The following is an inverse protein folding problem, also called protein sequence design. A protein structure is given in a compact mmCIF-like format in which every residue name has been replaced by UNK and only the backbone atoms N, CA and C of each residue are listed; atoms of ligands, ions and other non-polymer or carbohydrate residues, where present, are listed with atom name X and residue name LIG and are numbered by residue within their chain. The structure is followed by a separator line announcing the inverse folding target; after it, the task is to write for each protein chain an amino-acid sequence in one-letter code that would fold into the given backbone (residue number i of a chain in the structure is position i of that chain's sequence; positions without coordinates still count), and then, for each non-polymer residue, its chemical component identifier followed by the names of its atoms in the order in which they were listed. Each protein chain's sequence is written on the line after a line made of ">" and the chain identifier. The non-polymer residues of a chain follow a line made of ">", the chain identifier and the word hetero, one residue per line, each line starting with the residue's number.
data_IF_281811302742
#
_entry.id   IF_281811302742
#
_cell.length_a   1.000
_cell.length_b   1.000
_cell.length_c   1.000
_cell.angle_alpha   90.00
_cell.angle_beta   90.00
_cell.angle_gamma   90.00
#
_symmetry.space_group_name_H-M   'P 1'
#
loop_
_entity.id
_entity.type
_entity.pdbx_description
1 polymer ?
#
# COMPACT_ATOMS: atom_id res chain seq x y z
N UNK A 1 39.67 5.25 44.33
CA UNK A 1 39.80 6.38 43.17
C UNK A 1 40.83 5.95 42.10
N UNK A 2 40.38 5.78 41.08
CA UNK A 2 41.27 6.14 39.67
C UNK A 2 40.20 5.60 38.55
N UNK A 3 40.24 6.94 37.85
CA UNK A 3 39.49 7.82 36.78
C UNK A 3 40.66 7.19 35.76
N UNK A 4 39.69 6.68 34.56
CA UNK A 4 40.89 6.06 33.31
C UNK A 4 40.43 7.01 32.20
N UNK A 5 40.81 7.75 31.16
CA UNK A 5 40.04 8.56 30.31
C UNK A 5 39.18 7.87 29.09
N UNK A 6 38.71 8.85 28.49
CA UNK A 6 37.81 8.21 27.22
C UNK A 6 38.73 9.12 26.48
N UNK A 7 39.13 8.10 24.65
CA UNK A 7 39.64 8.70 23.55
C UNK A 7 38.46 8.85 22.60
N UNK A 8 38.29 10.58 22.34
CA UNK A 8 37.39 10.81 21.47
C UNK A 8 37.99 10.50 19.90
N UNK A 9 36.97 9.70 19.07
CA UNK A 9 37.82 9.21 17.67
C UNK A 9 36.98 10.62 16.76
N UNK A 10 37.59 11.05 16.54
CA UNK A 10 37.51 12.19 15.26
C UNK A 10 36.59 11.69 13.77
N UNK A 11 36.21 11.52 13.72
CA UNK A 11 35.33 11.62 12.30
C UNK A 11 36.17 12.87 11.08
N UNK A 12 36.19 12.24 10.05
CA UNK A 12 36.91 13.08 9.04
C UNK A 12 35.58 12.78 7.54
N UNK A 13 35.48 13.64 7.62
CA UNK A 13 34.19 13.81 6.22
C UNK A 13 34.71 14.00 5.11
N UNK A 14 35.03 13.49 3.87
CA UNK A 14 35.04 13.40 2.34
C UNK A 14 34.30 14.11 1.94
N UNK A 15 34.14 15.05 1.42
CA UNK A 15 33.38 15.82 0.67
C UNK A 15 34.06 15.26 -0.94
N UNK A 16 33.12 14.90 -1.84
CA UNK A 16 33.11 14.47 -3.49
C UNK A 16 32.30 16.07 -4.04
N UNK A 17 33.27 16.30 -4.52
CA UNK A 17 32.11 17.53 -5.54
C UNK A 17 32.40 16.60 -7.33
N UNK A 18 31.23 16.58 -7.56
CA UNK A 18 31.44 16.49 -8.91
C UNK A 18 30.51 17.56 -9.58
N UNK A 19 31.66 17.93 -10.79
CA UNK A 19 31.60 19.44 -10.99
C UNK A 19 30.30 19.20 -12.42
N UNK A 20 29.80 20.22 -12.76
CA UNK A 20 28.96 20.25 -14.15
C UNK A 20 30.02 20.77 -15.21
N UNK A 21 30.33 20.22 -16.32
CA UNK A 21 30.59 20.93 -17.57
C UNK A 21 29.84 20.50 -19.01
N UNK A 22 29.20 21.59 -19.54
CA UNK A 22 28.52 21.38 -20.76
C UNK A 22 29.43 21.21 -22.13
N UNK A 23 28.91 21.16 -23.11
CA UNK A 23 29.16 20.87 -24.58
C UNK A 23 29.07 19.97 -25.64
N UNK A 24 28.15 19.99 -26.76
CA UNK A 24 27.69 21.22 -27.17
C UNK A 24 27.58 20.70 -28.73
N UNK A 25 26.45 21.28 -29.22
CA UNK A 25 26.05 21.44 -30.81
C UNK A 25 25.52 20.86 -31.84
N UNK A 26 24.76 20.43 -32.41
CA UNK A 26 24.62 20.29 -33.77
C UNK A 26 23.18 20.52 -34.47
N UNK A 27 22.86 21.72 -34.28
CA UNK A 27 21.31 21.92 -35.89
C UNK A 27 22.61 22.52 -36.95
N UNK A 28 21.88 22.49 -38.06
CA UNK A 28 20.40 22.97 -38.69
C UNK A 28 19.98 22.46 -39.96
N UNK A 29 18.73 22.90 -40.14
CA UNK A 29 18.15 23.26 -41.52
C UNK A 29 16.89 22.41 -42.13
N UNK A 30 15.77 23.68 -42.29
CA UNK A 30 15.10 24.07 -43.06
C UNK A 30 13.86 23.02 -43.49
N UNK A 31 12.87 23.47 -44.07
CA UNK A 31 11.31 24.01 -44.01
C UNK A 31 10.67 22.99 -45.22
N UNK A 32 9.12 22.67 -44.74
CA UNK A 32 8.35 22.64 -45.59
C UNK A 32 7.00 23.06 -45.00
N UNK A 33 6.55 24.22 -45.75
CA UNK A 33 5.19 24.82 -45.50
C UNK A 33 3.71 23.43 -46.20
N UNK A 34 2.54 23.81 -45.84
CA UNK A 34 1.70 22.86 -46.20
C UNK A 34 0.48 23.16 -45.69
N UNK A 35 -0.33 24.29 -45.94
CA UNK A 35 -1.94 24.70 -45.72
C UNK A 35 -2.88 23.54 -46.51
N UNK A 36 -3.86 22.99 -45.81
CA UNK A 36 -5.19 22.18 -46.29
C UNK A 36 -6.18 22.52 -45.64
N UNK A 37 -7.45 23.04 -45.66
CA UNK A 37 -8.82 23.40 -45.30
C UNK A 37 -9.28 22.03 -45.94
N UNK A 38 -10.74 22.06 -44.66
CA UNK A 38 -12.14 21.20 -45.42
C UNK A 38 -12.39 20.13 -44.83
N UNK A 39 -13.34 19.84 -44.15
CA UNK A 39 -14.75 20.33 -43.98
C UNK A 39 -16.00 19.53 -43.39
N UNK A 40 -16.86 20.10 -43.14
CA UNK A 40 -17.82 19.62 -41.78
C UNK A 40 -18.54 18.64 -42.47
N UNK A 41 -19.72 18.14 -41.40
CA UNK A 41 -20.65 17.14 -41.48
C UNK A 41 -20.80 16.94 -40.62
N UNK A 42 -21.49 17.19 -39.61
CA UNK A 42 -23.33 17.24 -39.46
C UNK A 42 -24.12 16.44 -39.51
N UNK A 43 -24.54 15.88 -38.55
CA UNK A 43 -25.92 14.73 -38.53
C UNK A 43 -26.14 14.16 -37.84
N UNK A 44 -27.09 14.73 -36.64
CA UNK A 44 -28.64 13.79 -35.78
C UNK A 44 -27.70 12.94 -34.80
N UNK A 45 -28.02 13.07 -33.48
CA UNK A 45 -29.26 13.48 -32.71
C UNK A 45 -30.26 12.36 -33.17
N UNK A 46 -30.75 11.54 -31.20
CA UNK A 46 -31.65 11.03 -31.17
C UNK A 46 -31.84 10.67 -29.87
N UNK A 47 -32.33 11.67 -29.37
CA UNK A 47 -33.12 11.56 -27.81
C UNK A 47 -34.01 10.51 -27.86
N UNK A 48 -33.92 9.78 -27.56
CA UNK A 48 -35.07 8.61 -27.11
C UNK A 48 -34.39 7.91 -25.77
N UNK A 49 -35.05 8.18 -24.38
CA UNK A 49 -36.42 7.67 -24.63
C UNK A 49 -36.44 6.79 -23.61
N UNK A 50 -36.65 7.01 -21.69
CA UNK A 50 -37.07 6.39 -21.14
C UNK A 50 -37.86 5.72 -20.68
N UNK A 51 -37.72 4.16 -20.98
CA UNK A 51 -38.63 3.23 -20.70
C UNK A 51 -38.45 2.74 -19.28
N UNK A 52 -39.33 3.16 -18.56
CA UNK A 52 -40.22 2.83 -17.51
C UNK A 52 -41.33 1.60 -17.37
N UNK A 53 -40.69 0.13 -16.84
CA UNK A 53 -41.45 -0.75 -17.06
C UNK A 53 -41.18 -1.91 -17.38
N UNK A 54 -40.83 -3.03 -16.87
CA UNK A 54 -41.13 -3.62 -14.95
C UNK A 54 -41.17 -4.74 -15.21
N UNK A 55 -40.82 -5.89 -14.41
CA UNK A 55 -41.65 -7.12 -13.57
C UNK A 55 -40.25 -7.41 -12.55
N UNK A 56 -40.14 -7.49 -12.06
CA UNK A 56 -39.43 -8.89 -10.53
C UNK A 56 -38.65 -9.30 -10.30
N UNK A 57 -37.40 -8.60 -10.33
CA UNK A 57 -35.88 -9.17 -9.34
C UNK A 57 -35.13 -8.66 -8.91
N UNK A 58 -35.38 -8.25 -7.49
CA UNK A 58 -34.32 -7.38 -7.01
C UNK A 58 -33.10 -8.18 -7.09
N UNK A 59 -32.02 -6.92 -8.23
CA UNK A 59 -30.82 -7.21 -8.04
C UNK A 59 -30.27 -5.73 -7.64
N UNK A 60 -30.68 -5.62 -6.23
CA UNK A 60 -29.25 -4.71 -5.84
C UNK A 60 -28.17 -4.52 -6.33
N UNK A 61 -28.02 -3.18 -6.99
CA UNK A 61 -26.63 -3.10 -8.03
C UNK A 61 -25.55 -2.69 -6.79
N UNK A 62 -24.59 -3.47 -6.23
CA UNK A 62 -23.31 -3.29 -5.80
C UNK A 62 -22.84 -1.70 -5.58
N UNK A 63 -22.70 -1.41 -4.33
CA UNK A 63 -22.24 -0.03 -4.60
C UNK A 63 -21.13 0.18 -4.04
N UNK A 64 -20.44 1.61 -4.85
CA UNK A 64 -19.24 1.67 -4.77
C UNK A 64 -18.51 1.66 -3.26
N UNK A 65 -16.87 1.20 -3.31
CA UNK A 65 -16.27 0.51 -2.47
C UNK A 65 -15.57 1.92 -1.68
N UNK A 66 -15.89 2.96 -0.74
CA UNK A 66 -15.23 4.14 -0.13
C UNK A 66 -13.92 2.85 0.85
N UNK A 67 -12.66 3.52 0.39
CA UNK A 67 -11.89 3.27 1.40
C UNK A 67 -11.06 4.85 1.37
N UNK A 68 -10.54 4.55 2.77
CA UNK A 68 -9.57 5.43 3.54
C UNK A 68 -8.39 4.53 4.17
N UNK A 69 -6.99 5.13 3.75
CA UNK A 69 -6.06 4.01 3.69
C UNK A 69 -4.84 4.64 4.11
N UNK A 70 -3.67 4.55 5.12
CA UNK A 70 -2.69 4.81 4.46
C UNK A 70 -1.31 3.71 5.36
N UNK A 71 0.04 3.80 5.22
CA UNK A 71 0.84 3.14 5.33
C UNK A 71 1.95 4.11 5.79
N UNK A 72 3.15 3.49 6.76
CA UNK A 72 4.58 4.05 7.19
C UNK A 72 5.44 2.99 6.35
N UNK A 73 5.74 3.47 4.90
CA UNK A 73 5.78 4.36 4.04
C UNK A 73 5.44 4.70 3.46
N UNK A 74 4.88 3.73 2.41
CA UNK A 74 4.64 3.01 1.01
C UNK A 74 3.23 2.36 0.86
N UNK A 75 2.41 2.36 0.29
CA UNK A 75 1.15 1.81 0.17
C UNK A 75 0.91 1.89 -1.45
N UNK A 76 0.28 0.73 -2.09
CA UNK A 76 -1.13 1.11 -3.37
C UNK A 76 -2.20 -0.56 -3.09
N UNK A 77 -2.95 -0.36 -3.34
CA UNK A 77 -4.35 -1.26 -3.05
C UNK A 77 -5.40 -1.40 -4.59
N UNK A 78 -5.49 -2.47 -4.63
CA UNK A 78 -6.55 -3.15 -5.90
C UNK A 78 -7.55 -4.48 -5.39
N UNK A 79 -8.22 -4.39 -6.44
CA UNK A 79 -9.47 -5.48 -6.27
C UNK A 79 -8.36 -6.37 -7.49
N UNK A 80 -9.02 -7.49 -7.26
CA UNK A 80 -7.74 -8.61 -7.98
C UNK A 80 -8.31 -9.84 -8.28
N UNK A 81 -8.20 -11.20 -8.90
CA UNK A 81 -8.66 -12.65 -9.13
C UNK A 81 -7.14 -12.96 -8.00
N UNK A 82 -7.11 -14.27 -7.69
CA UNK A 82 -6.29 -15.03 -6.76
C UNK A 82 -4.89 -15.45 -7.55
N UNK A 83 -5.09 -14.91 -9.29
CA UNK A 83 -3.63 -14.56 -9.49
C UNK A 83 -3.02 -13.32 -10.29
N UNK A 84 -4.08 -12.33 -9.96
CA UNK A 84 -3.37 -10.92 -10.02
C UNK A 84 -4.16 -9.79 -9.87
N UNK A 85 -3.62 -8.84 -9.44
CA UNK A 85 -4.78 -7.64 -9.76
C UNK A 85 -5.66 -7.23 -11.07
N UNK A 86 -6.51 -6.50 -10.72
CA UNK A 86 -7.40 -6.41 -11.68
C UNK A 86 -7.39 -4.86 -12.18
N UNK A 87 -7.00 -3.96 -11.04
CA UNK A 87 -6.86 -2.37 -10.64
C UNK A 87 -5.87 -2.13 -9.86
N UNK A 88 -5.03 -0.74 -9.50
CA UNK A 88 -4.24 -0.20 -8.83
C UNK A 88 -4.67 0.73 -8.83
N UNK A 89 -4.65 1.25 -7.05
CA UNK A 89 -5.29 2.67 -6.89
C UNK A 89 -3.80 2.93 -5.67
N UNK A 90 -3.72 4.12 -5.88
CA UNK A 90 -2.36 4.74 -4.74
C UNK A 90 -0.91 4.62 -5.61
N UNK A 91 0.03 3.87 -5.00
CA UNK A 91 1.43 4.17 -5.20
C UNK A 91 1.67 5.27 -4.91
N UNK A 92 1.59 5.72 -3.73
CA UNK A 92 1.91 6.68 -2.36
C UNK A 92 3.05 6.22 -1.76
N UNK A 93 3.84 7.13 -1.70
CA UNK A 93 5.36 7.31 -0.84
C UNK A 93 5.50 8.36 0.05
N UNK A 94 4.85 8.02 1.62
CA UNK A 94 5.33 8.86 2.21
C UNK A 94 6.67 9.07 2.67
N UNK A 95 6.57 10.43 2.90
CA UNK A 95 8.29 10.97 3.54
C UNK A 95 8.25 11.66 4.95
N UNK A 96 6.66 12.22 5.12
CA UNK A 96 6.91 12.84 6.59
C UNK A 96 5.49 12.24 7.21
N UNK A 97 5.89 12.16 8.97
CA UNK A 97 4.94 11.48 9.64
C UNK A 97 3.54 12.28 9.23
N UNK A 98 3.67 13.65 9.27
CA UNK A 98 2.41 14.60 8.34
C UNK A 98 1.28 13.56 7.03
N UNK A 99 2.30 13.32 6.59
CA UNK A 99 1.55 12.90 5.19
C UNK A 99 0.89 11.68 5.93
N UNK A 100 1.03 11.05 6.58
CA UNK A 100 0.65 9.33 6.93
C UNK A 100 -0.59 9.36 8.04
N UNK A 101 -0.16 10.89 9.21
CA UNK A 101 -1.63 10.53 10.00
C UNK A 101 -1.99 12.19 10.62
N UNK A 102 -1.94 13.20 9.74
CA UNK A 102 -2.71 14.10 10.10
C UNK A 102 -3.72 14.45 9.33
N UNK A 103 -4.68 15.42 9.70
CA UNK A 103 -5.93 16.15 9.15
C UNK A 103 -5.74 17.47 8.09
N UNK A 104 -6.49 17.11 7.22
CA UNK A 104 -7.38 16.43 7.15
C UNK A 104 -7.29 15.14 6.17
N UNK A 105 -8.11 14.40 6.03
CA UNK A 105 -8.21 12.92 5.26
C UNK A 105 -7.70 13.71 3.53
N UNK A 106 -6.57 13.39 2.87
CA UNK A 106 -6.18 13.58 1.57
C UNK A 106 -4.90 14.47 1.61
N UNK A 107 -4.58 15.17 2.94
CA UNK A 107 -3.02 15.33 3.42
C UNK A 107 -2.15 14.15 4.36
N UNK A 108 -3.20 13.88 5.27
CA UNK A 108 -2.90 12.55 5.94
C UNK A 108 -2.89 11.45 5.33
N UNK A 109 -3.74 10.66 5.38
CA UNK A 109 -4.50 8.95 5.04
C UNK A 109 -5.18 9.63 3.86
N UNK A 110 -5.00 8.48 2.55
CA UNK A 110 -5.65 9.55 1.34
C UNK A 110 -7.35 8.48 1.28
N UNK A 111 -8.05 9.12 0.62
CA UNK A 111 -9.36 8.55 0.77
C UNK A 111 -9.68 8.50 -1.04
N UNK A 112 -10.10 6.90 -1.12
CA UNK A 112 -10.62 6.80 -2.88
C UNK A 112 -11.94 5.97 -2.89
N UNK A 113 -12.55 5.84 -4.06
CA UNK A 113 -14.08 5.78 -4.53
C UNK A 113 -13.53 4.65 -5.45
N UNK A 114 -13.80 3.07 -4.78
CA UNK A 114 -13.50 1.96 -5.97
C UNK A 114 -15.37 2.28 -6.46
N UNK A 115 -14.87 2.11 -8.43
CA UNK A 115 -16.47 1.50 -8.91
C UNK A 115 -16.72 0.12 -8.03
N UNK A 116 -17.72 0.09 -7.74
CA UNK A 116 -18.59 -1.42 -7.75
C UNK A 116 -17.95 -2.61 -8.54
N UNK A 117 -17.96 -2.05 -9.95
CA UNK A 117 -17.85 -3.14 -11.29
C UNK A 117 -16.05 -3.60 -10.83
N UNK A 118 -15.63 -2.93 -10.11
CA UNK A 118 -13.65 -3.04 -10.39
C UNK A 118 -13.93 -4.57 -9.29
N UNK A 119 -14.66 -4.23 -8.32
CA UNK A 119 -14.29 -4.26 -6.25
C UNK A 119 -15.22 -5.87 -7.12
N UNK A 120 -16.28 -5.61 -6.96
CA UNK A 120 -16.73 -7.18 -7.60
C UNK A 120 -16.22 -8.24 -8.66
N UNK A 121 -15.27 -7.43 -9.54
CA UNK A 121 -14.66 -8.68 -10.46
C UNK A 121 -13.50 -9.00 -9.17
N UNK A 122 -13.25 -8.69 -8.66
CA UNK A 122 -11.71 -8.96 -7.89
C UNK A 122 -12.65 -10.30 -6.89
N UNK A 123 -11.85 -11.67 -6.68
CA UNK A 123 -11.52 -12.34 -5.94
C UNK A 123 -11.42 -11.80 -4.57
N UNK A 124 -10.00 -11.17 -4.77
CA UNK A 124 -9.44 -10.61 -3.29
C UNK A 124 -9.46 -9.29 -3.19
N UNK A 125 -9.52 -8.35 -2.32
CA UNK A 125 -8.59 -6.73 -2.27
C UNK A 125 -7.27 -7.38 -1.34
N UNK A 126 -6.52 -6.47 -2.66
CA UNK A 126 -4.93 -6.81 -2.33
C UNK A 126 -4.55 -4.97 -1.86
N UNK A 127 -3.42 -5.30 -0.68
CA UNK A 127 -2.12 -4.19 -0.04
C UNK A 127 -1.00 -4.53 -0.32
N UNK A 128 -0.57 -3.42 -1.71
CA UNK A 128 0.93 -3.62 -1.58
C UNK A 128 1.57 -2.47 -0.67
N UNK A 129 2.58 -2.47 0.07
CA UNK A 129 3.41 -1.81 0.92
C UNK A 129 4.74 -2.40 1.26
N UNK A 130 5.61 -1.31 1.24
CA UNK A 130 7.26 -1.48 1.68
C UNK A 130 7.21 -0.14 2.58
N UNK A 131 8.16 -0.32 3.47
CA UNK A 131 8.76 0.98 5.07
C UNK A 131 10.21 1.25 4.20
N UNK A 132 10.29 2.62 5.15
CA UNK A 132 11.29 3.14 4.58
C UNK A 132 12.33 3.06 5.02
N UNK A 133 12.47 2.01 6.60
CA UNK A 133 13.53 0.76 6.98
C UNK A 133 14.21 1.92 8.13
N UNK A 134 13.52 2.81 8.98
CA UNK A 134 13.93 3.35 9.84
C UNK A 134 13.29 3.97 10.95
N UNK A 135 11.99 3.64 10.94
CA UNK A 135 11.49 4.04 12.63
C UNK A 135 10.29 2.86 13.18
N UNK A 136 8.96 2.96 11.95
CA UNK A 136 8.01 2.66 12.13
C UNK A 136 7.45 1.85 10.95
N UNK A 137 6.65 0.53 10.75
CA UNK A 137 6.51 0.06 9.36
C UNK A 137 4.96 -0.75 9.98
N UNK A 138 3.90 -0.26 9.44
CA UNK A 138 2.40 -0.78 9.21
C UNK A 138 1.80 0.07 7.81
N UNK A 139 0.05 -1.03 7.90
CA UNK A 139 -0.37 -0.41 6.83
C UNK A 139 -1.38 0.06 8.00
N UNK A 140 -2.61 0.93 8.04
CA UNK A 140 -3.76 0.81 8.60
C UNK A 140 -4.97 0.97 7.51
N UNK A 141 -5.85 0.68 7.35
CA UNK A 141 -6.84 1.03 6.65
C UNK A 141 -8.34 0.68 6.79
N UNK A 142 -9.55 1.13 5.95
CA UNK A 142 -11.01 0.62 6.38
C UNK A 142 -11.05 0.85 4.61
N UNK A 143 -12.30 -0.40 4.68
CA UNK A 143 -13.13 -0.87 3.31
C UNK A 143 -14.53 -0.41 3.48
N UNK A 144 -15.04 0.30 3.40
CA UNK A 144 -16.22 -0.25 3.28
C UNK A 144 -17.91 0.22 2.15
N UNK A 145 -18.48 -0.34 1.77
CA UNK A 145 -19.91 0.23 1.01
C UNK A 145 -20.97 0.97 2.14
N UNK A 146 -21.65 2.26 1.49
CA UNK A 146 -22.72 2.95 2.25
C UNK A 146 -23.49 1.61 2.62
N UNK A 147 -24.08 2.41 3.57
CA UNK A 147 -25.22 1.21 4.26
C UNK A 147 -24.47 -0.01 4.81
N UNK A 148 -23.22 -0.50 4.73
CA UNK A 148 -22.26 -1.99 5.26
C UNK A 148 -21.49 -1.37 5.93
N UNK A 149 -21.30 -2.83 6.81
CA UNK A 149 -20.52 -2.73 8.16
C UNK A 149 -18.53 -2.62 7.52
N UNK A 150 -18.17 -1.92 8.08
CA UNK A 150 -17.06 -1.20 6.89
C UNK A 150 -15.81 -2.67 7.89
N UNK A 151 -15.15 -2.84 6.48
CA UNK A 151 -13.81 -4.11 7.00
C UNK A 151 -12.80 -3.49 7.57
N UNK A 152 -11.88 -3.68 8.29
CA UNK A 152 -10.72 -2.95 9.04
C UNK A 152 -9.54 -3.73 8.80
N UNK A 153 -8.50 -3.21 8.32
CA UNK A 153 -7.24 -3.75 8.64
C UNK A 153 -6.60 -3.79 10.21
N UNK A 154 -6.46 -5.01 10.40
CA UNK A 154 -6.15 -5.82 11.92
C UNK A 154 -7.78 -6.55 12.36
N UNK A 155 -8.22 -6.91 11.42
CA UNK A 155 -9.50 -7.79 11.78
C UNK A 155 -9.52 -8.26 10.30
N UNK A 156 -10.16 -9.96 10.71
CA UNK A 156 -10.62 -10.74 9.53
C UNK A 156 -9.12 -11.93 9.25
N UNK A 157 -9.61 -12.13 7.87
CA UNK A 157 -8.49 -13.82 7.71
C UNK A 157 -7.57 -12.67 6.48
N UNK A 158 -7.05 -11.99 6.88
CA UNK A 158 -5.91 -11.33 5.97
C UNK A 158 -4.74 -12.32 5.89
N UNK A 159 -3.71 -12.75 4.90
CA UNK A 159 -2.72 -13.36 4.18
C UNK A 159 -1.71 -12.31 4.02
N UNK A 160 -0.55 -12.53 3.97
CA UNK A 160 0.46 -11.64 3.54
C UNK A 160 1.13 -12.75 2.54
N UNK A 161 2.11 -12.33 1.88
CA UNK A 161 3.52 -12.07 0.70
C UNK A 161 4.23 -11.45 1.03
N UNK A 162 5.42 -11.45 2.09
CA UNK A 162 6.92 -11.36 1.83
C UNK A 162 7.36 -11.32 0.98
N UNK A 163 8.16 -10.85 0.04
CA UNK A 163 8.41 -10.91 -1.25
C UNK A 163 9.73 -10.78 -0.68
N UNK A 164 10.29 -9.95 0.31
CA UNK A 164 12.05 -10.38 0.20
C UNK A 164 12.91 -8.93 -0.62
N UNK A 165 11.92 -8.38 -1.52
CA UNK A 165 12.60 -7.35 -2.08
C UNK A 165 12.58 -6.32 -1.59
N UNK A 166 13.61 -5.16 -1.65
CA UNK A 166 13.92 -4.00 -1.13
C UNK A 166 13.76 -2.57 -1.88
N UNK A 167 12.78 -2.15 -1.34
CA UNK A 167 12.47 -0.59 -2.14
C UNK A 167 12.67 0.34 -1.32
N UNK A 168 13.37 1.61 -1.72
CA UNK A 168 14.01 2.90 -1.53
C UNK A 168 12.20 3.77 -1.45
N UNK A 169 12.06 4.76 -0.80
CA UNK A 169 11.53 5.68 -1.11
C UNK A 169 11.63 6.50 -1.93
N UNK A 170 11.19 6.69 -2.96
CA UNK A 170 11.42 7.69 -3.84
C UNK A 170 11.19 7.37 -4.75
N UNK A 171 11.57 5.42 -5.21
CA UNK A 171 11.85 4.79 -6.10
C UNK A 171 10.38 4.51 -7.32
N UNK A 172 9.80 5.09 -6.97
CA UNK A 172 7.92 4.90 -7.50
C UNK A 172 7.87 3.20 -7.23
N UNK A 173 8.21 2.48 -6.17
CA UNK A 173 8.00 1.10 -5.86
C UNK A 173 7.68 0.18 -7.02
N UNK A 174 7.08 -0.93 -6.52
CA UNK A 174 6.90 -2.11 -7.37
C UNK A 174 6.10 -2.06 -8.51
N UNK A 175 6.48 -1.94 -9.88
CA UNK A 175 5.59 -2.15 -11.27
C UNK A 175 4.02 -3.37 -10.74
N UNK A 176 2.82 -2.98 -11.28
CA UNK A 176 1.93 -3.86 -11.53
C UNK A 176 2.37 -5.31 -12.05
N UNK A 177 3.16 -5.40 -13.13
CA UNK A 177 3.94 -6.32 -13.53
C UNK A 177 4.62 -7.30 -12.29
N UNK A 178 5.37 -6.28 -11.60
CA UNK A 178 6.16 -7.12 -10.80
C UNK A 178 5.57 -7.43 -9.20
N UNK A 179 4.26 -6.68 -8.96
CA UNK A 179 3.31 -7.17 -7.88
C UNK A 179 2.18 -8.74 -8.52
N UNK A 180 1.93 -8.57 -9.79
CA UNK A 180 1.20 -9.86 -10.08
C UNK A 180 2.47 -11.18 -10.43
N UNK A 181 3.82 -11.10 -10.93
CA UNK A 181 4.62 -11.96 -10.39
C UNK A 181 4.79 -12.74 -9.47
N UNK A 182 4.96 -11.32 -7.96
CA UNK A 182 4.88 -12.42 -6.96
C UNK A 182 3.77 -12.81 -6.64
N UNK A 183 2.68 -12.23 -6.65
CA UNK A 183 1.15 -13.09 -6.54
C UNK A 183 1.45 -14.10 -7.47
N UNK A 184 1.80 -15.00 -8.48
CA UNK A 184 1.81 -15.92 -8.96
C UNK A 184 2.48 -17.11 -8.09
N UNK A 185 4.26 -16.26 -7.82
CA UNK A 185 4.85 -17.01 -6.88
C UNK A 185 4.01 -17.40 -5.27
N UNK A 186 3.72 -16.32 -5.01
CA UNK A 186 2.91 -16.23 -3.59
C UNK A 186 2.27 -17.81 -3.75
N UNK A 187 1.25 -18.07 -4.63
CA UNK A 187 0.26 -18.79 -4.95
C UNK A 187 1.31 -20.38 -5.03
N UNK A 188 2.57 -20.12 -5.98
CA UNK A 188 3.44 -21.72 -6.51
C UNK A 188 3.99 -22.21 -5.17
N UNK A 189 4.36 -21.20 -3.62
CA UNK A 189 4.85 -21.59 -2.52
C UNK A 189 6.08 -22.21 -2.33
N UNK A 190 6.74 -21.29 -3.85
CA UNK A 190 8.34 -21.53 -3.93
C UNK A 190 9.56 -20.75 -4.04
N UNK A 191 8.98 -19.82 -2.65
CA UNK A 191 10.00 -18.44 -2.76
C UNK A 191 11.08 -19.47 -1.78
N UNK A 192 12.55 -18.37 -1.49
CA UNK A 192 13.06 -19.28 -0.63
C UNK A 192 12.62 -18.37 0.63
N UNK A 193 12.24 -19.68 2.10
CA UNK A 193 11.87 -19.13 3.03
C UNK A 193 12.70 -18.29 3.94
N UNK A 194 14.20 -18.51 3.63
CA UNK A 194 15.17 -17.89 4.26
C UNK A 194 15.05 -16.20 4.14
N UNK A 195 14.45 -15.87 2.97
CA UNK A 195 14.40 -14.19 2.58
C UNK A 195 13.26 -13.67 2.14
N UNK A 196 12.15 -14.91 2.15
CA UNK A 196 10.62 -14.79 2.07
C UNK A 196 10.03 -15.23 2.44
N UNK A 197 8.69 -15.02 2.52
CA UNK A 197 7.04 -15.57 3.27
C UNK A 197 7.02 -17.16 2.92
N UNK A 198 8.08 -16.84 1.81
CA UNK A 198 8.03 -18.72 1.05
C UNK A 198 6.59 -18.80 0.62
N UNK A 199 5.49 -18.10 0.54
CA UNK A 199 4.13 -18.27 0.31
C UNK A 199 3.70 -17.43 0.80
N UNK A 200 1.62 -17.46 0.81
CA UNK A 200 1.11 -17.03 1.11
C UNK A 200 0.94 -17.25 2.87
N UNK A 201 1.19 -16.32 3.73
CA UNK A 201 1.08 -16.92 5.29
C UNK A 201 0.04 -16.52 6.12
N UNK A 202 -0.81 -17.00 6.97
CA UNK A 202 -2.17 -16.84 7.67
C UNK A 202 -1.86 -15.91 8.84
N UNK A 203 -2.93 -15.23 9.81
CA UNK A 203 -2.30 -15.50 11.02
C UNK A 203 -2.33 -16.16 11.83
N UNK A 204 -2.08 -17.20 11.69
CA UNK A 204 -1.35 -18.59 12.43
C UNK A 204 -0.06 -18.39 12.34
N UNK A 205 0.83 -18.55 13.70
CA UNK A 205 1.99 -18.54 13.61
C UNK A 205 2.80 -19.73 12.95
N UNK A 206 3.78 -19.26 12.17
CA UNK A 206 4.70 -20.11 11.38
C UNK A 206 5.71 -19.76 11.47
N UNK A 207 7.18 -21.11 10.91
CA UNK A 207 8.20 -20.69 11.38
C UNK A 207 8.48 -19.68 9.83
N UNK A 208 7.45 -19.55 9.04
CA UNK A 208 7.77 -18.35 7.46
C UNK A 208 7.42 -17.00 8.36
N UNK A 209 6.73 -16.99 9.30
CA UNK A 209 6.25 -15.53 9.51
C UNK A 209 4.68 -15.42 9.98
N UNK A 210 3.94 -14.98 10.25
CA UNK A 210 2.63 -14.72 10.25
C UNK A 210 2.51 -13.02 9.79
N UNK A 211 0.92 -13.17 9.63
CA UNK A 211 0.35 -11.55 10.25
C UNK A 211 -0.24 -11.43 11.03
N UNK A 212 0.69 -10.04 11.43
CA UNK A 212 0.31 -9.75 13.16
C UNK A 212 -0.62 -8.36 12.93
N UNK A 213 -1.21 -8.11 14.30
CA UNK A 213 -1.99 -7.17 14.34
C UNK A 213 -1.65 -6.34 15.17
N UNK A 214 -1.59 -4.72 15.13
CA UNK A 214 -0.72 -4.21 16.27
C UNK A 214 -1.91 -3.03 17.09
N UNK A 215 -1.62 -2.05 17.31
CA UNK A 215 -2.38 -1.42 18.08
C UNK A 215 -3.53 -0.65 17.23
N UNK A 216 -4.64 0.03 17.50
CA UNK A 216 -5.84 0.34 17.20
C UNK A 216 -5.88 1.64 16.94
N UNK A 217 -6.57 2.24 15.89
CA UNK A 217 -6.17 4.03 15.91
C UNK A 217 -7.25 4.82 16.99
N UNK A 218 -7.11 4.50 18.58
CA UNK A 218 -7.54 4.78 19.30
C UNK A 218 -6.31 5.77 20.71
N UNK A 219 -5.14 5.33 20.14
CA UNK A 219 -4.09 5.60 21.29
C UNK A 219 -3.00 6.61 21.02
N UNK A 220 -3.11 8.00 21.40
CA UNK A 220 -2.24 8.88 21.00
C UNK A 220 -0.83 8.54 21.82
N UNK A 221 -0.16 9.02 20.88
CA UNK A 221 1.41 8.57 21.43
C UNK A 221 2.27 10.27 20.90
N UNK A 222 3.28 10.34 21.96
CA UNK A 222 4.36 11.13 21.63
C UNK A 222 5.84 10.58 20.89
N UNK A 223 5.97 9.24 21.47
CA UNK A 223 7.17 8.44 20.43
C UNK A 223 7.01 6.91 20.50
N UNK A 224 7.44 6.64 19.46
CA UNK A 224 6.85 5.06 19.02
C UNK A 224 7.71 4.12 20.04
N UNK A 225 7.26 2.89 20.76
CA UNK A 225 7.57 2.12 21.71
C UNK A 225 6.68 1.08 20.96
N UNK A 226 7.46 -0.38 21.45
CA UNK A 226 6.51 -1.63 21.18
C UNK A 226 5.72 -1.49 21.75
N UNK A 227 3.85 -1.82 21.16
CA UNK A 227 2.47 -1.83 21.48
C UNK A 227 1.95 -0.23 21.57
N UNK A 228 2.64 0.41 21.35
CA UNK A 228 1.82 2.28 20.96
C UNK A 228 2.97 2.87 19.84
N UNK A 229 3.31 2.17 18.76
CA UNK A 229 4.35 2.82 17.81
C UNK A 229 3.54 3.88 16.81
N UNK A 230 2.15 3.58 16.83
CA UNK A 230 1.45 4.68 15.53
C UNK A 230 0.69 6.24 16.74
N UNK A 231 1.17 7.30 16.03
CA UNK A 231 -0.17 8.39 16.85
C UNK A 231 -1.20 8.03 15.71
N UNK A 232 -2.36 8.49 16.64
CA UNK A 232 -3.80 8.44 15.64
C UNK A 232 -3.81 9.25 14.43
N UNK A 233 -4.15 8.22 13.60
CA UNK A 233 -4.46 8.45 11.98
C UNK A 233 -5.76 9.17 11.70
N UNK A 234 -5.94 10.18 11.09
CA UNK A 234 -7.15 11.15 11.10
C UNK A 234 -8.16 10.43 9.91
N UNK A 235 -9.56 10.11 10.30
CA UNK A 235 -10.88 9.64 9.24
C UNK A 235 -10.19 7.84 9.31
N UNK A 236 -9.78 7.45 9.60
CA UNK A 236 -9.91 6.30 10.00
C UNK A 236 -10.52 5.82 11.06
N UNK A 237 -11.30 4.83 11.35
CA UNK A 237 -12.50 4.31 12.80
C UNK A 237 -11.21 3.77 13.45
N UNK A 238 -11.15 4.33 15.04
CA UNK A 238 -11.13 3.69 15.89
C UNK A 238 -10.51 1.77 15.93
N UNK A 239 -11.69 1.30 15.58
CA UNK A 239 -11.60 -0.24 15.87
C UNK A 239 -10.49 -0.77 14.95
N UNK A 240 -9.60 -0.12 13.75
CA UNK A 240 -9.69 0.02 13.00
C UNK A 240 -7.82 -0.23 13.57
N UNK A 241 -6.86 -1.84 13.14
CA UNK A 241 -5.74 -2.00 14.05
C UNK A 241 -4.34 -1.70 12.82
N UNK A 242 -3.43 -1.49 13.15
CA UNK A 242 -2.39 -1.08 12.11
C UNK A 242 -1.59 -2.87 12.20
N UNK A 243 -1.84 -3.06 10.45
CA UNK A 243 -1.29 -4.40 9.98
C UNK A 243 0.10 -5.09 9.62
N UNK A 244 1.14 -5.85 9.73
CA UNK A 244 2.10 -6.01 9.29
C UNK A 244 2.63 -7.30 9.15
N UNK A 245 3.64 -7.95 8.58
CA UNK A 245 4.15 -9.17 8.40
C UNK A 245 5.24 -9.20 9.83
N UNK A 246 5.23 -10.28 10.52
CA UNK A 246 6.41 -10.71 11.83
C UNK A 246 6.60 -11.65 10.93
N UNK A 247 7.79 -11.42 10.35
CA UNK A 247 8.94 -12.18 10.08
C UNK A 247 10.18 -13.06 10.95
N UNK A 248 10.24 -12.40 12.17
CA UNK A 248 10.78 -13.21 13.46
C UNK A 248 9.64 -14.10 13.91
N UNK A 249 9.77 -15.44 13.79
CA UNK A 249 8.63 -16.04 14.57
C UNK A 249 9.31 -16.67 15.82
N UNK A 250 10.51 -16.26 16.54
CA UNK A 250 10.79 -16.34 17.80
C UNK A 250 10.83 -15.25 18.65
N UNK A 251 10.41 -13.70 17.99
CA UNK A 251 10.33 -12.71 18.71
C UNK A 251 9.44 -13.07 20.36
N UNK A 252 10.02 -12.36 21.11
CA UNK A 252 9.82 -12.15 22.89
C UNK A 252 9.86 -11.11 23.53
N UNK A 253 10.36 -9.95 22.40
CA UNK A 253 10.71 -9.10 22.66
C UNK A 253 10.95 -7.66 21.44
N UNK A 254 10.68 -6.28 21.48
CA UNK A 254 9.87 -5.30 20.60
C UNK A 254 9.08 -5.60 19.85
N UNK A 255 8.86 -5.30 18.66
CA UNK A 255 7.43 -4.93 17.66
C UNK A 255 8.34 -5.33 16.20
N UNK A 256 7.01 -6.13 15.48
CA UNK A 256 7.08 -5.90 14.19
C UNK A 256 6.80 -4.64 13.51
N UNK A 257 6.52 -3.98 14.00
CA UNK A 257 6.43 -2.92 13.50
C UNK A 257 7.12 -1.52 13.91
N UNK A 258 7.94 -1.78 14.56
CA UNK A 258 9.38 -1.57 14.73
C UNK A 258 9.97 -1.53 13.70
N UNK A 259 11.46 -0.85 13.45
CA UNK A 259 12.43 -1.03 12.57
C UNK A 259 13.70 -1.99 13.31
N UNK A 260 14.09 -2.90 13.59
CA UNK A 260 15.07 -3.70 14.55
C UNK A 260 16.35 -3.11 14.34
N UNK A 261 16.87 -2.03 13.17
CA UNK A 261 18.25 -1.66 12.96
C UNK A 261 18.68 -2.75 12.17
N UNK A 262 19.73 -2.13 11.64
CA UNK A 262 20.41 -2.59 10.39
C UNK A 262 20.86 -1.98 9.71
N UNK A 263 21.73 -2.98 8.53
CA UNK A 263 22.16 -2.52 6.95
C UNK A 263 21.14 -3.05 5.99
N UNK A 264 20.19 -4.28 5.90
CA UNK A 264 19.82 -5.23 5.43
C UNK A 264 18.49 -5.45 5.48
N UNK A 265 17.56 -6.03 4.55
CA UNK A 265 16.29 -6.09 4.45
C UNK A 265 15.80 -7.20 5.26
N UNK A 266 15.88 -7.12 6.76
CA UNK A 266 15.60 -8.18 7.77
C UNK A 266 14.02 -8.56 7.95
N UNK A 267 13.29 -7.01 7.36
CA UNK A 267 11.63 -7.95 7.68
C UNK A 267 11.45 -8.19 6.36
N UNK A 268 12.34 -8.32 5.51
CA UNK A 268 11.52 -9.27 4.27
C UNK A 268 10.63 -8.53 3.57
N UNK A 269 11.23 -7.44 3.22
CA UNK A 269 10.10 -5.86 2.78
C UNK A 269 9.67 -5.93 1.07
N UNK A 270 8.56 -5.51 0.87
CA UNK A 270 8.26 -4.97 -0.44
C UNK A 270 6.77 -6.57 0.01
N UNK A 271 5.86 -6.08 0.96
CA UNK A 271 4.82 -7.23 1.59
C UNK A 271 3.27 -6.75 0.64
N UNK A 272 2.66 -7.99 0.21
CA UNK A 272 1.49 -8.27 -0.40
C UNK A 272 0.62 -8.48 0.47
N UNK A 273 -0.57 -7.80 1.18
CA UNK A 273 -1.66 -8.15 1.69
C UNK A 273 -2.56 -8.57 1.05
N UNK A 274 -3.40 -9.28 1.27
CA UNK A 274 -4.40 -9.88 0.72
C UNK A 274 -5.55 -10.24 1.58
N UNK A 275 -6.90 -9.96 1.08
CA UNK A 275 -8.47 -10.38 2.00
C UNK A 275 -10.03 -10.87 0.88
N UNK A 276 -10.54 -11.67 1.35
CA UNK A 276 -11.48 -12.73 0.43
C UNK A 276 -12.54 -11.49 -0.01
N UNK A 277 -12.59 -10.78 -0.97
CA UNK A 277 -13.55 -9.79 -1.37
C UNK A 277 -15.32 -9.75 -0.63
N UNK A 278 -15.23 -11.38 -0.45
CA UNK A 278 -16.75 -11.87 0.12
C UNK A 278 -16.47 -11.32 1.21
N UNK A 279 -15.22 -10.96 2.18
CA UNK A 279 -15.42 -10.16 3.74
C UNK A 279 -16.14 -8.79 3.64
N UNK A 280 -15.86 -8.16 2.53
CA UNK A 280 -16.18 -6.96 2.10
C UNK A 280 -18.05 -7.00 2.04
N UNK A 281 -18.45 -6.81 3.30
CA UNK A 281 -20.38 -6.39 3.42
C UNK A 281 -20.57 -5.59 2.19
N UNK A 282 -21.67 -6.64 1.67
CA UNK A 282 -22.74 -5.82 1.16
C UNK A 282 -23.64 -5.09 2.18
N UNK A 283 -24.98 -3.79 1.43
CA UNK A 283 -25.32 -3.14 2.52
C UNK A 283 -26.68 -4.15 2.40
N UNK A 284 -27.08 -4.08 3.71
CA UNK A 284 -28.74 -4.48 3.64
C UNK A 284 -29.60 -4.44 3.17
N UNK A 285 -30.71 -5.27 2.25
CA UNK A 285 -31.83 -5.00 1.37
C UNK A 285 -32.68 -4.50 2.06
#
# INVERSE_FOLDING_TARGET
>A
MHLRLVPALAFAVVLHGSGCSDAGTGDPVGPHAGSGAGGAGDGGGNDLGEIAGGVGGGSGLSTDVSVIITADNAYGFGYGTGDKLLNYFGGVENLLADEIFSCPVGHGPESYTVPARSADAGSYLYIVTYADILTTQGVLGQFFREGAEPVFTGNGAWEVCATGEDYDLGSHGPTLETVNQHIARCNGGDMDPQTTSGGWVTTEVSDRGHVVFGEANDTARDNPQPGNEFPIVCGIDEGARWMWYEWDPSRSTGSPFMWPGGSSNVIRDFLIFRLGAEFIPEPPR
#
